data_IF_344413363966
#
_entry.id   IF_344413363966
#
_cell.length_a   1.000
_cell.length_b   1.000
_cell.length_c   1.000
_cell.angle_alpha   90.00
_cell.angle_beta   90.00
_cell.angle_gamma   90.00
#
_symmetry.space_group_name_H-M   'P 1'
#
loop_
_entity.id
_entity.type
_entity.pdbx_description
1 polymer ?
#
# COMPACT_ATOMS: atom_id res chain seq x y z
N UNK A 1 13.95 -3.48 9.82
CA UNK A 1 14.28 -5.04 10.35
C UNK A 1 14.99 -5.64 9.16
N UNK A 2 13.95 -5.88 7.79
CA UNK A 2 14.67 -6.43 6.87
C UNK A 2 15.82 -6.29 6.46
N UNK A 3 16.71 -5.30 6.44
CA UNK A 3 17.87 -4.67 5.77
C UNK A 3 19.17 -5.39 7.28
N UNK A 4 18.33 -5.15 8.28
CA UNK A 4 19.49 -5.77 9.29
C UNK A 4 19.19 -7.63 9.63
N UNK A 5 18.44 -7.89 9.17
CA UNK A 5 17.95 -9.41 8.71
C UNK A 5 18.48 -9.80 7.67
N UNK A 6 19.39 -8.88 6.57
CA UNK A 6 19.45 -9.57 5.27
C UNK A 6 21.29 -9.69 5.12
N UNK A 7 22.20 -8.84 6.38
CA UNK A 7 23.46 -8.46 6.70
C UNK A 7 23.61 -9.68 7.90
N UNK A 8 22.84 -9.63 8.67
CA UNK A 8 23.28 -10.40 10.19
C UNK A 8 22.80 -11.71 10.07
N UNK A 9 21.34 -11.75 9.47
CA UNK A 9 20.93 -13.42 9.20
C UNK A 9 20.80 -13.67 11.20
N UNK A 10 19.83 -13.12 11.88
CA UNK A 10 20.16 -13.36 13.14
C UNK A 10 18.98 -14.23 13.66
N UNK A 11 17.84 -14.57 12.78
CA UNK A 11 16.93 -14.90 12.94
C UNK A 11 17.28 -15.99 11.68
N UNK A 12 17.17 -17.16 12.03
CA UNK A 12 17.65 -19.02 11.53
C UNK A 12 16.40 -19.43 11.82
N UNK A 13 15.84 -19.85 11.21
CA UNK A 13 14.24 -20.70 10.83
C UNK A 13 14.94 -22.27 11.41
N UNK A 14 14.29 -23.30 12.09
CA UNK A 14 14.59 -24.23 12.25
C UNK A 14 14.10 -24.71 11.10
N UNK A 15 15.42 -25.58 10.38
CA UNK A 15 15.35 -26.68 9.24
C UNK A 15 14.05 -27.45 9.10
N UNK A 16 13.70 -28.07 10.24
CA UNK A 16 12.89 -29.19 10.28
C UNK A 16 11.37 -28.46 10.08
N UNK A 17 10.84 -27.27 9.66
CA UNK A 17 9.45 -26.90 10.37
C UNK A 17 9.24 -26.45 8.78
N UNK A 18 10.49 -26.05 7.90
CA UNK A 18 10.17 -25.01 7.11
C UNK A 18 11.34 -24.99 5.97
N UNK A 19 11.29 -25.68 5.13
CA UNK A 19 12.04 -26.05 3.72
C UNK A 19 13.03 -25.13 2.94
N UNK A 20 13.25 -23.69 3.69
CA UNK A 20 14.03 -23.08 3.78
C UNK A 20 15.06 -22.80 4.66
N UNK A 21 16.16 -22.84 4.66
CA UNK A 21 17.24 -22.47 5.67
C UNK A 21 17.75 -20.60 6.73
N UNK A 22 16.82 -20.03 5.53
CA UNK A 22 17.07 -18.28 5.74
C UNK A 22 15.66 -17.97 4.95
N UNK A 23 14.78 -17.01 5.60
CA UNK A 23 13.87 -16.58 4.65
C UNK A 23 14.87 -15.45 3.81
N UNK A 24 14.53 -15.55 2.75
CA UNK A 24 15.39 -14.77 1.46
C UNK A 24 14.82 -13.02 1.35
N UNK A 25 14.99 -12.29 1.72
CA UNK A 25 14.72 -11.04 2.04
C UNK A 25 15.07 -10.32 0.83
N UNK A 26 14.95 -9.99 -0.20
CA UNK A 26 15.08 -9.48 -1.50
C UNK A 26 14.61 -7.80 -1.08
N UNK A 27 14.94 -7.00 -0.29
CA UNK A 27 14.68 -5.35 -0.65
C UNK A 27 15.04 -4.42 -1.74
N UNK A 28 14.11 -4.65 -2.79
CA UNK A 28 14.44 -3.51 -3.51
C UNK A 28 13.53 -1.95 -3.23
N UNK A 29 14.66 -1.39 -3.43
CA UNK A 29 14.41 0.13 -2.89
C UNK A 29 13.20 0.17 -3.82
N UNK A 30 13.72 0.32 -4.84
CA UNK A 30 12.73 0.72 -6.25
C UNK A 30 11.38 0.31 -6.03
N UNK A 31 11.09 -0.92 -5.77
CA UNK A 31 9.69 -1.46 -5.34
C UNK A 31 9.15 -0.76 -4.21
N UNK A 32 9.61 -0.57 -3.44
CA UNK A 32 9.09 -0.21 -1.73
C UNK A 32 8.88 1.60 -2.42
N UNK A 33 9.87 2.05 -3.20
CA UNK A 33 9.20 3.19 -3.71
C UNK A 33 7.77 3.43 -4.34
N UNK A 34 8.02 2.42 -4.88
CA UNK A 34 7.17 2.34 -6.47
C UNK A 34 5.65 2.24 -5.65
N UNK A 35 5.59 1.04 -4.69
CA UNK A 35 4.38 1.17 -4.04
C UNK A 35 4.25 2.23 -3.39
N UNK A 36 5.04 2.81 -2.60
CA UNK A 36 4.19 3.87 -1.77
C UNK A 36 3.66 5.05 -2.53
N UNK A 37 4.39 5.57 -3.96
CA UNK A 37 4.03 6.02 -4.52
C UNK A 37 2.54 5.68 -5.46
N UNK A 38 2.68 4.42 -5.99
CA UNK A 38 1.28 3.81 -6.52
C UNK A 38 0.42 4.28 -5.50
N UNK A 39 0.12 3.26 -4.08
CA UNK A 39 -0.43 3.40 -2.93
C UNK A 39 -1.27 5.16 -2.66
N UNK A 40 -0.15 6.46 -2.96
CA UNK A 40 -0.44 7.64 -2.45
C UNK A 40 -1.50 7.60 -3.58
N UNK A 41 -1.52 7.64 -4.66
CA UNK A 41 -1.70 7.79 -6.37
C UNK A 41 -3.56 7.38 -6.01
N UNK A 42 -3.52 5.72 -5.84
CA UNK A 42 -4.75 5.46 -5.62
C UNK A 42 -5.42 5.68 -4.79
N UNK A 43 -4.77 6.34 -3.33
CA UNK A 43 -5.91 7.01 -2.00
C UNK A 43 -6.21 8.33 -2.59
N UNK A 44 -5.32 8.93 -2.91
CA UNK A 44 -6.04 10.56 -3.29
C UNK A 44 -7.23 10.27 -4.35
N UNK A 45 -7.15 9.63 -5.99
CA UNK A 45 -8.04 9.48 -6.77
C UNK A 45 -9.50 8.97 -5.91
N UNK A 46 -9.23 7.57 -5.08
CA UNK A 46 -10.21 7.60 -4.70
C UNK A 46 -11.07 8.76 -3.72
N UNK A 47 -10.22 9.78 -3.42
CA UNK A 47 -10.80 10.74 -2.86
C UNK A 47 -11.37 12.14 -3.68
N UNK A 48 -10.20 12.07 -4.75
CA UNK A 48 -10.89 13.22 -5.37
C UNK A 48 -11.90 13.04 -6.51
N UNK A 49 -11.95 12.00 -7.16
CA UNK A 49 -13.09 11.52 -7.79
C UNK A 49 -14.07 11.33 -7.29
N UNK A 50 -14.92 11.09 -6.11
CA UNK A 50 -15.88 11.12 -5.81
C UNK A 50 -16.63 12.43 -5.37
N UNK A 51 -15.54 12.94 -4.32
CA UNK A 51 -15.57 14.54 -3.94
C UNK A 51 -15.98 15.29 -5.25
N UNK A 52 -15.04 14.99 -6.20
CA UNK A 52 -15.68 16.16 -7.28
C UNK A 52 -17.10 16.06 -7.79
N UNK A 53 -17.49 14.44 -7.93
CA UNK A 53 -18.81 14.06 -8.16
C UNK A 53 -19.94 14.45 -7.74
N UNK A 54 -19.62 14.37 -6.03
CA UNK A 54 -20.98 15.04 -5.08
C UNK A 54 -20.26 16.83 -5.38
N UNK A 55 -19.68 17.24 -5.35
CA UNK A 55 -19.55 19.06 -5.72
C UNK A 55 -20.58 19.10 -6.87
N UNK A 56 -20.83 18.42 -8.02
CA UNK A 56 -21.54 18.75 -8.76
C UNK A 56 -22.79 18.21 -8.96
N UNK A 57 -23.28 17.40 -7.73
CA UNK A 57 -24.57 17.54 -6.97
C UNK A 57 -24.96 18.53 -6.80
N UNK A 58 -25.86 19.28 -7.96
CA UNK A 58 -26.62 20.67 -7.69
C UNK A 58 -27.38 20.82 -6.30
N UNK A 59 -26.93 21.46 -5.28
CA UNK A 59 -27.09 22.06 -4.32
C UNK A 59 -29.08 22.14 -4.53
N UNK A 60 -29.19 23.23 -5.66
CA UNK A 60 -30.29 23.87 -6.14
C UNK A 60 -31.45 22.70 -6.72
N UNK A 61 -31.18 21.33 -6.81
CA UNK A 61 -32.24 20.67 -7.28
C UNK A 61 -32.86 19.78 -6.21
N UNK A 62 -32.01 19.36 -5.00
CA UNK A 62 -32.08 18.57 -3.49
C UNK A 62 -33.32 19.52 -2.87
N UNK A 63 -33.21 20.70 -3.17
CA UNK A 63 -34.35 21.19 -2.09
C UNK A 63 -35.56 21.54 -2.79
N UNK A 64 -35.41 21.53 -4.38
CA UNK A 64 -36.76 21.52 -5.03
C UNK A 64 -37.21 20.23 -5.32
N UNK A 65 -36.83 19.01 -4.69
CA UNK A 65 -38.30 17.82 -4.06
C UNK A 65 -39.43 18.72 -4.01
N UNK A 66 -40.56 19.15 -4.72
CA UNK A 66 -42.22 18.99 -4.76
C UNK A 66 -42.57 17.99 -5.51
#
# INVERSE_FOLDING_TARGET
>A
LCWLQHQFKFIRLSEADYYLSVAPIEVKLWTVLGLNVLTIIITLLFLIIPSYLVSRISPVRAIRFK
#
